data_IF_440464200070
#
_entry.id   IF_440464200070
#
_cell.length_a   1.000
_cell.length_b   1.000
_cell.length_c   1.000
_cell.angle_alpha   90.00
_cell.angle_beta   90.00
_cell.angle_gamma   90.00
#
_symmetry.space_group_name_H-M   'P 1'
#
loop_
_entity.id
_entity.type
_entity.pdbx_description
1 polymer ?
#
# COMPACT_ATOMS: atom_id res chain seq x y z
N UNK A 1 -21.30 19.61 1.50
CA UNK A 1 -20.26 19.01 0.85
C UNK A 1 -18.70 19.10 1.51
N UNK A 2 -18.19 17.76 1.11
CA UNK A 2 -17.21 17.55 1.67
C UNK A 2 -16.14 18.82 1.66
N UNK A 3 -15.28 18.72 2.71
CA UNK A 3 -14.46 20.14 2.75
C UNK A 3 -13.52 19.93 1.56
N UNK A 4 -12.76 21.17 1.31
CA UNK A 4 -11.90 21.12 0.63
C UNK A 4 -10.52 20.76 0.51
N UNK A 5 -10.45 20.81 2.35
CA UNK A 5 -8.81 20.08 2.88
C UNK A 5 -9.33 18.38 2.58
N UNK A 6 -10.72 17.81 2.95
CA UNK A 6 -11.24 16.46 2.83
C UNK A 6 -10.35 16.15 1.07
N UNK A 7 -10.72 16.88 0.03
CA UNK A 7 -10.30 16.54 -1.34
C UNK A 7 -8.70 16.94 -1.81
N UNK A 8 -8.05 17.96 -0.87
CA UNK A 8 -6.53 17.40 -1.14
C UNK A 8 -5.97 16.56 -0.74
N UNK A 9 -6.21 15.87 0.31
CA UNK A 9 -6.26 14.95 1.31
C UNK A 9 -6.37 13.50 0.63
N UNK A 10 -7.42 13.48 -0.17
CA UNK A 10 -7.60 12.55 -0.97
C UNK A 10 -7.10 11.93 -2.06
N UNK A 11 -6.65 13.44 -2.58
CA UNK A 11 -5.92 13.88 -3.94
C UNK A 11 -4.45 13.22 -3.74
N UNK A 12 -4.00 13.84 -2.60
CA UNK A 12 -2.28 13.50 -2.14
C UNK A 12 -2.41 11.77 -1.71
N UNK A 13 -3.49 11.51 -0.95
CA UNK A 13 -3.27 9.88 -0.56
C UNK A 13 -3.49 8.68 -2.14
N UNK A 14 -4.12 9.48 -2.98
CA UNK A 14 -4.71 8.58 -4.34
C UNK A 14 -2.90 8.68 -5.05
N UNK A 15 -2.35 9.86 -4.64
CA UNK A 15 -0.64 9.79 -5.87
C UNK A 15 0.12 9.09 -5.06
N UNK A 16 -0.37 9.02 -3.91
CA UNK A 16 1.28 8.54 -2.85
C UNK A 16 0.82 6.67 -3.53
N UNK A 17 -0.76 6.20 -3.05
CA UNK A 17 -1.10 4.70 -3.27
C UNK A 17 -0.64 4.21 -4.50
N UNK A 18 -0.76 5.36 -5.87
CA UNK A 18 -0.43 4.88 -7.03
C UNK A 18 1.06 4.74 -7.38
N UNK A 19 1.80 5.65 -6.45
CA UNK A 19 3.14 5.77 -6.90
C UNK A 19 3.79 4.41 -6.37
N UNK A 20 3.56 3.82 -5.38
CA UNK A 20 3.35 2.91 -4.22
C UNK A 20 3.40 1.64 -5.84
N UNK A 21 1.65 1.73 -5.97
CA UNK A 21 1.46 0.13 -6.93
C UNK A 21 2.23 0.07 -7.97
N UNK A 22 3.27 1.15 -8.40
CA UNK A 22 3.96 0.75 -9.55
C UNK A 22 4.97 -0.16 -9.20
N UNK A 23 5.63 -0.14 -8.34
CA UNK A 23 6.48 -1.05 -7.50
C UNK A 23 6.09 -2.67 -6.99
N UNK A 24 4.93 -2.93 -6.91
CA UNK A 24 4.18 -3.50 -6.31
C UNK A 24 5.12 -5.36 -7.07
N UNK A 25 5.21 -5.70 -5.61
CA UNK A 25 5.79 -7.36 -6.31
C UNK A 25 5.58 -8.69 -7.35
N UNK A 26 3.87 -8.44 -7.18
CA UNK A 26 3.11 -9.62 -8.06
C UNK A 26 2.95 -8.03 -9.72
N UNK A 27 3.26 -8.67 -10.68
CA UNK A 27 2.43 -8.27 -11.96
C UNK A 27 1.16 -8.21 -12.03
N UNK A 28 0.37 -9.94 -11.73
CA UNK A 28 -0.91 -10.24 -11.88
C UNK A 28 -1.72 -9.55 -11.31
N UNK A 29 -1.35 -8.39 -10.01
CA UNK A 29 -1.95 -8.08 -9.56
C UNK A 29 -2.38 -6.80 -9.86
N UNK A 30 -3.83 -6.59 -10.05
CA UNK A 30 -4.13 -5.05 -10.81
C UNK A 30 -4.36 -3.96 -9.80
N UNK A 31 -3.22 -3.71 -9.18
CA UNK A 31 -3.35 -2.83 -7.76
C UNK A 31 -4.05 -1.26 -8.31
N UNK A 32 -3.56 -0.86 -9.70
CA UNK A 32 -4.66 0.45 -9.99
C UNK A 32 -5.35 0.00 -10.69
N UNK A 33 -6.41 -0.45 -10.92
CA UNK A 33 -7.41 -0.90 -11.27
C UNK A 33 -8.55 -0.96 -10.40
N UNK A 34 -7.91 -1.77 -8.66
CA UNK A 34 -8.48 -1.64 -7.69
C UNK A 34 -8.46 -0.54 -6.89
N UNK A 35 -7.59 0.30 -7.05
CA UNK A 35 -7.20 1.83 -6.22
C UNK A 35 -8.35 2.56 -6.90
N UNK A 36 -8.19 2.72 -8.28
CA UNK A 36 -9.06 3.60 -9.30
C UNK A 36 -10.72 2.93 -8.74
N UNK A 37 -11.51 1.57 -8.78
CA UNK A 37 -12.46 1.53 -8.60
C UNK A 37 -12.94 1.84 -6.60
N UNK A 38 -11.84 1.88 -6.01
CA UNK A 38 -12.10 2.00 -4.34
C UNK A 38 -12.55 3.88 -3.92
N UNK A 39 -11.59 4.47 -4.89
CA UNK A 39 -11.97 5.81 -5.01
C UNK A 39 -12.83 6.28 -5.99
N UNK A 40 -13.36 5.65 -7.00
CA UNK A 40 -14.90 5.79 -7.44
C UNK A 40 -16.07 5.42 -6.67
N UNK A 41 -15.88 4.46 -5.96
CA UNK A 41 -16.95 4.01 -5.27
C UNK A 41 -17.63 4.87 -4.19
N UNK A 42 -16.49 5.52 -2.83
CA UNK A 42 -16.45 6.19 -2.01
C UNK A 42 -16.74 8.11 -2.39
N UNK A 43 -16.55 7.87 -3.94
CA UNK A 43 -16.76 9.79 -4.61
C UNK A 43 -17.92 10.33 -4.29
N UNK A 44 -18.73 9.92 -4.01
CA UNK A 44 -20.08 10.51 -3.18
C UNK A 44 -20.26 10.35 -1.32
N UNK A 45 -19.12 10.25 -0.98
CA UNK A 45 -19.44 9.75 0.84
C UNK A 45 -19.57 11.45 0.98
N UNK A 46 -20.08 11.86 1.65
CA UNK A 46 -20.80 13.06 2.68
C UNK A 46 -20.79 12.72 3.98
N UNK A 47 -20.77 11.75 4.68
CA UNK A 47 -20.36 11.14 5.63
C UNK A 47 -19.20 11.65 6.02
N UNK A 48 -18.79 12.63 7.67
CA UNK A 48 -17.25 12.54 7.90
C UNK A 48 -17.24 11.53 8.62
N UNK A 49 -17.53 10.50 9.23
CA UNK A 49 -17.06 9.25 9.96
C UNK A 49 -16.80 8.09 8.89
N UNK A 50 -17.68 8.15 7.93
CA UNK A 50 -17.64 6.97 6.83
C UNK A 50 -15.96 8.06 5.75
N UNK A 51 -15.87 9.30 5.38
CA UNK A 51 -14.64 9.05 5.63
C UNK A 51 -13.30 9.46 5.79
N UNK A 52 -13.28 9.34 7.21
CA UNK A 52 -11.59 9.18 7.87
C UNK A 52 -11.95 7.61 8.37
N UNK A 53 -12.77 7.05 7.96
CA UNK A 53 -12.98 5.10 7.71
C UNK A 53 -11.93 4.80 6.89
N UNK A 54 -12.63 5.53 5.59
CA UNK A 54 -11.93 5.46 4.20
C UNK A 54 -10.37 6.25 4.13
N UNK A 55 -9.90 7.07 4.85
CA UNK A 55 -9.24 7.83 4.74
C UNK A 55 -7.98 6.23 5.33
N UNK A 56 -8.39 5.85 6.67
CA UNK A 56 -7.79 5.16 7.54
C UNK A 56 -7.26 3.77 6.79
N UNK A 57 -8.25 3.16 6.05
CA UNK A 57 -8.32 2.08 4.67
C UNK A 57 -7.08 2.27 3.88
N UNK A 58 -7.16 3.74 2.96
CA UNK A 58 -5.81 3.78 2.48
C UNK A 58 -4.47 3.83 3.34
N UNK A 59 -4.50 4.56 4.32
CA UNK A 59 -3.47 4.40 5.11
C UNK A 59 -2.94 2.77 5.12
N UNK A 60 -3.69 2.36 5.74
CA UNK A 60 -3.39 0.91 5.82
C UNK A 60 -3.11 0.14 4.96
N UNK A 61 -3.50 0.31 3.87
CA UNK A 61 -3.17 -0.16 2.38
C UNK A 61 -1.76 0.11 2.07
N UNK A 62 -1.56 1.37 2.47
CA UNK A 62 -0.22 1.96 2.27
C UNK A 62 0.62 1.31 2.77
N UNK A 63 0.28 1.23 4.67
CA UNK A 63 1.35 0.36 5.17
C UNK A 63 1.94 -0.80 4.83
N UNK A 64 0.33 -1.99 4.07
CA UNK A 64 0.68 -3.06 4.06
C UNK A 64 1.87 -3.43 2.55
N UNK A 65 1.41 -2.70 1.76
CA UNK A 65 2.48 -2.40 0.57
C UNK A 65 3.56 -1.81 0.56
N UNK A 66 3.81 -1.08 2.03
CA UNK A 66 5.44 -0.85 2.49
C UNK A 66 6.23 -2.10 3.16
N UNK A 67 5.06 -2.87 3.94
CA UNK A 67 5.43 -3.92 4.52
C UNK A 67 6.11 -5.17 3.35
N UNK A 68 5.08 -5.23 2.24
CA UNK A 68 5.80 -6.48 1.30
C UNK A 68 7.07 -5.75 0.31
N UNK A 69 6.78 -4.69 0.00
CA UNK A 69 8.74 -4.32 -0.32
C UNK A 69 9.33 -4.63 0.95
N UNK A 70 9.29 -4.59 2.20
CA UNK A 70 10.61 -5.18 3.15
C UNK A 70 10.81 -6.26 3.47
N UNK A 71 9.49 -7.04 3.20
CA UNK A 71 9.61 -8.42 2.84
C UNK A 71 9.94 -9.19 1.76
N UNK A 72 9.68 -8.72 0.39
CA UNK A 72 10.39 -8.72 -0.77
C UNK A 72 12.10 -9.01 -0.41
N UNK A 73 12.34 -7.28 0.18
CA UNK A 73 13.85 -6.79 0.17
C UNK A 73 14.31 -8.03 1.35
N UNK A 74 13.64 -8.25 2.79
CA UNK A 74 14.54 -9.60 3.49
C UNK A 74 14.45 -10.69 2.96
N UNK A 75 13.28 -11.20 2.32
CA UNK A 75 13.33 -12.56 1.26
C UNK A 75 14.74 -12.74 0.25
N UNK A 76 15.30 -11.75 -0.67
CA UNK A 76 16.28 -11.67 -1.00
C UNK A 76 17.59 -11.79 -0.40
N UNK A 77 17.47 -10.95 0.88
CA UNK A 77 18.80 -10.80 1.48
C UNK A 77 18.96 -12.47 2.47
N UNK A 78 18.38 -12.77 3.14
CA UNK A 78 18.07 -14.06 3.20
C UNK A 78 18.75 -15.26 2.48
N UNK A 79 18.35 -15.25 1.22
CA UNK A 79 18.71 -16.09 0.06
C UNK A 79 20.80 -16.07 -0.01
N UNK A 80 20.86 -14.71 -0.10
CA UNK A 80 22.00 -13.89 -0.66
C UNK A 80 22.88 -14.47 0.91
N UNK A 81 22.76 -14.52 2.05
CA UNK A 81 23.13 -14.30 2.82
C UNK A 81 22.97 -15.50 3.86
N UNK A 82 22.72 -17.08 3.09
CA UNK A 82 22.65 -18.02 4.15
C UNK A 82 23.35 -18.07 5.31
N UNK A 83 22.86 -18.31 6.75
CA UNK A 83 23.31 -17.78 8.20
C UNK A 83 24.65 -19.07 7.65
N UNK A 84 25.99 -18.87 8.22
CA UNK A 84 27.31 -19.17 8.02
C UNK A 84 27.33 -19.83 9.95
N UNK A 85 26.29 -20.32 10.01
CA UNK A 85 26.69 -20.89 11.31
C UNK A 85 25.66 -22.53 11.35
N UNK A 86 26.09 -23.17 9.74
CA UNK A 86 26.71 -24.61 9.75
C UNK A 86 28.00 -24.76 10.15
N UNK A 87 28.15 -24.79 11.77
CA UNK A 87 29.23 -25.27 11.84
C UNK A 87 30.37 -26.23 11.18
N UNK A 88 31.66 -26.26 10.21
CA UNK A 88 31.99 -26.90 9.99
C UNK A 88 31.87 -28.43 10.60
N UNK A 89 31.70 -29.26 10.52
CA UNK A 89 30.98 -30.83 10.73
C UNK A 89 33.13 -30.86 11.15
N UNK A 90 33.00 -31.98 12.06
CA UNK A 90 34.07 -32.24 12.65
C UNK A 90 34.81 -33.53 11.64
#
# INVERSE_FOLDING_TARGET
>A
MASQSTRLRALALYKELHRLGRDYPDPSYDFHGKLRRLFEKNRNLTDPNEIEKAFKLGEYIKNETLALYSLRKYRHLKRMYPDSTSDPTP
#
